data_IF_461943634455
#
_entry.id   IF_461943634455
#
_cell.length_a   1.000
_cell.length_b   1.000
_cell.length_c   1.000
_cell.angle_alpha   90.00
_cell.angle_beta   90.00
_cell.angle_gamma   90.00
#
_symmetry.space_group_name_H-M   'P 1'
#
loop_
_entity.id
_entity.type
_entity.pdbx_description
1 polymer ?
#
# COMPACT_ATOMS: atom_id res chain seq x y z
N UNK A 1 -6.16 25.69 16.86
CA UNK A 1 -5.38 27.04 16.31
C UNK A 1 -5.20 27.98 18.00
N UNK A 2 -4.12 28.36 18.50
CA UNK A 2 -4.36 29.04 20.30
C UNK A 2 -5.37 30.74 19.93
N UNK A 3 -5.27 31.50 20.84
CA UNK A 3 -5.50 32.43 20.97
C UNK A 3 -5.20 33.78 20.45
N UNK A 4 -4.15 33.71 19.21
CA UNK A 4 -3.26 34.43 18.81
C UNK A 4 -3.90 35.77 17.83
N UNK A 5 -4.10 36.93 18.72
CA UNK A 5 -4.55 38.13 17.84
C UNK A 5 -3.60 38.97 18.12
N UNK A 6 -3.44 39.78 16.82
CA UNK A 6 -2.78 41.03 16.28
C UNK A 6 -3.84 42.51 16.37
N UNK A 7 -2.87 43.48 17.05
CA UNK A 7 -3.53 44.70 16.73
C UNK A 7 -2.70 45.59 15.98
N UNK A 8 -2.46 46.02 14.75
CA UNK A 8 -1.74 46.73 14.16
C UNK A 8 -2.35 48.14 13.93
N UNK A 9 -1.66 49.14 14.35
CA UNK A 9 -2.76 50.05 13.56
C UNK A 9 -3.92 50.56 14.39
N UNK A 10 -3.95 50.71 14.93
CA UNK A 10 -5.37 50.57 16.11
C UNK A 10 -6.90 49.90 15.59
N UNK A 11 -6.14 48.92 14.62
CA UNK A 11 -7.27 47.91 13.97
C UNK A 11 -6.86 46.41 14.58
N UNK A 12 -8.10 45.36 14.61
CA UNK A 12 -7.84 44.07 15.35
C UNK A 12 -7.97 43.15 14.21
N UNK A 13 -6.83 42.30 14.38
CA UNK A 13 -6.93 41.07 13.78
C UNK A 13 -7.35 39.66 14.56
N UNK A 14 -8.23 39.74 14.41
CA UNK A 14 -8.65 38.21 14.95
C UNK A 14 -8.62 36.93 15.06
N UNK A 15 -8.22 36.01 15.68
CA UNK A 15 -7.23 34.79 15.86
C UNK A 15 -8.20 34.11 14.37
N UNK A 16 -9.26 33.99 14.53
CA UNK A 16 -9.95 33.15 13.45
C UNK A 16 -9.41 33.65 11.55
N UNK A 17 -9.23 34.64 11.54
CA UNK A 17 -8.77 35.19 10.28
C UNK A 17 -7.57 34.29 10.19
N UNK A 18 -6.30 33.82 11.07
CA UNK A 18 -5.09 32.64 11.32
C UNK A 18 -6.22 31.21 10.12
N UNK A 19 -6.91 30.96 11.05
CA UNK A 19 -7.72 29.48 10.66
C UNK A 19 -8.42 29.92 8.99
N UNK A 20 -8.87 30.85 8.51
CA UNK A 20 -9.20 31.34 7.01
C UNK A 20 -7.78 31.18 6.58
N UNK A 21 -6.74 31.76 6.24
CA UNK A 21 -5.78 31.44 5.96
C UNK A 21 -4.79 30.17 6.02
N UNK A 22 -5.02 29.59 6.88
CA UNK A 22 -4.53 28.15 6.72
C UNK A 22 -5.71 27.57 6.09
N UNK A 23 -7.13 27.23 6.05
CA UNK A 23 -7.71 26.71 4.65
C UNK A 23 -7.42 27.16 3.44
N UNK A 24 -7.29 28.61 3.16
CA UNK A 24 -6.61 29.19 2.26
C UNK A 24 -5.59 28.69 1.27
N UNK A 25 -4.46 27.87 2.29
CA UNK A 25 -3.09 27.40 2.36
C UNK A 25 -3.54 26.01 1.79
N UNK A 26 -4.32 25.49 2.79
CA UNK A 26 -4.12 23.62 2.38
C UNK A 26 -4.92 23.54 1.25
N UNK A 27 -6.05 24.77 0.68
CA UNK A 27 -7.05 24.75 -0.34
C UNK A 27 -5.89 24.91 -2.01
N UNK A 28 -5.50 25.79 -1.62
CA UNK A 28 -4.28 26.09 -2.29
C UNK A 28 -3.21 25.03 -2.79
N UNK A 29 -2.33 24.35 -1.86
CA UNK A 29 -1.59 23.33 -1.41
C UNK A 29 -2.35 22.02 -2.60
N UNK A 30 -3.37 21.93 -2.20
CA UNK A 30 -3.76 20.60 -2.59
C UNK A 30 -4.34 21.03 -4.44
N UNK A 31 -4.59 21.86 -4.38
CA UNK A 31 -4.68 22.26 -6.44
C UNK A 31 -3.67 22.21 -7.05
N UNK A 32 -2.60 22.71 -6.19
CA UNK A 32 -1.47 23.13 -7.23
C UNK A 32 0.20 21.98 -6.54
N UNK A 33 -0.31 20.66 -6.04
CA UNK A 33 0.29 19.77 -5.54
C UNK A 33 0.68 19.00 -7.01
N UNK A 34 -0.21 18.65 -8.18
CA UNK A 34 0.75 17.98 -9.51
C UNK A 34 1.84 18.90 -10.09
N UNK A 35 1.71 20.34 -9.33
CA UNK A 35 2.81 21.00 -10.06
C UNK A 35 4.01 21.18 -9.24
N UNK A 36 3.35 21.40 -8.39
CA UNK A 36 5.14 20.96 -7.08
C UNK A 36 5.88 19.75 -7.16
N UNK A 37 4.54 18.94 -7.23
CA UNK A 37 5.67 17.20 -7.09
C UNK A 37 6.36 17.29 -8.60
N UNK A 38 5.90 18.00 -9.92
CA UNK A 38 6.48 18.16 -11.12
C UNK A 38 7.60 18.65 -11.08
N UNK A 39 7.51 19.91 -10.60
CA UNK A 39 8.59 20.62 -9.86
C UNK A 39 10.16 20.03 -9.16
N UNK A 40 9.97 19.53 -7.99
CA UNK A 40 10.86 18.83 -7.04
C UNK A 40 11.19 17.57 -7.99
N UNK A 41 10.18 16.57 -8.36
CA UNK A 41 10.59 15.00 -9.03
C UNK A 41 11.34 15.03 -10.13
N UNK A 42 11.17 16.43 -10.82
CA UNK A 42 11.14 16.80 -12.68
C UNK A 42 10.97 15.46 -13.63
N UNK A 43 9.61 15.10 -13.00
CA UNK A 43 9.17 14.05 -13.60
C UNK A 43 8.26 14.48 -14.57
N UNK A 44 8.72 15.13 -16.03
CA UNK A 44 7.74 15.63 -17.09
C UNK A 44 7.27 14.46 -17.92
N UNK A 45 7.65 13.48 -17.88
CA UNK A 45 7.37 12.37 -18.83
C UNK A 45 6.15 12.10 -18.47
N UNK A 46 5.37 11.43 -19.83
CA UNK A 46 3.64 11.10 -20.10
C UNK A 46 3.65 9.69 -19.26
N UNK A 47 2.69 9.49 -18.42
CA UNK A 47 2.41 8.39 -17.41
C UNK A 47 0.84 8.68 -17.89
N UNK A 48 0.62 7.03 -18.38
CA UNK A 48 0.05 5.78 -18.65
C UNK A 48 -0.55 4.66 -17.48
N UNK A 49 0.35 4.63 -16.70
CA UNK A 49 0.65 3.58 -15.92
C UNK A 49 0.67 4.07 -14.72
N UNK A 50 -0.28 3.61 -13.54
CA UNK A 50 -0.25 3.85 -12.34
C UNK A 50 0.82 3.01 -11.26
N UNK A 51 1.46 4.26 -10.43
CA UNK A 51 3.05 3.57 -10.01
C UNK A 51 2.14 3.34 -8.13
N UNK A 52 2.58 2.37 -7.77
CA UNK A 52 2.11 1.52 -6.26
C UNK A 52 2.44 2.61 -5.63
N UNK A 53 1.89 2.94 -4.41
CA UNK A 53 1.72 4.05 -3.35
C UNK A 53 3.55 3.16 -2.67
N UNK A 54 3.78 2.01 -2.43
CA UNK A 54 4.91 1.63 -2.13
C UNK A 54 5.82 2.08 -3.15
N UNK A 55 5.95 2.40 -3.73
CA UNK A 55 6.62 2.42 -5.12
C UNK A 55 7.25 4.06 -5.01
N UNK A 56 6.44 5.17 -4.66
CA UNK A 56 6.88 6.52 -4.61
C UNK A 56 6.67 7.06 -3.20
N UNK A 57 7.87 6.30 -2.00
CA UNK A 57 7.74 6.41 -0.89
C UNK A 57 7.67 7.94 -0.14
N UNK A 58 8.26 8.70 -0.69
CA UNK A 58 8.20 10.64 -0.52
C UNK A 58 6.35 10.76 -0.52
N UNK A 59 6.16 10.87 -2.12
CA UNK A 59 4.86 11.59 -2.45
C UNK A 59 3.49 10.42 -1.34
N UNK A 60 3.92 8.96 -0.76
CA UNK A 60 2.81 8.44 0.11
C UNK A 60 3.11 8.92 1.26
N UNK A 61 4.55 9.07 1.61
CA UNK A 61 4.49 9.97 3.83
C UNK A 61 3.89 11.13 3.33
N UNK A 62 3.93 11.87 2.28
CA UNK A 62 3.45 13.65 2.48
C UNK A 62 1.97 12.85 2.06
N UNK A 63 1.49 12.23 1.48
CA UNK A 63 -0.14 11.91 1.30
C UNK A 63 -0.36 11.39 3.16
N UNK A 64 0.22 10.49 3.66
CA UNK A 64 -0.03 10.04 4.78
C UNK A 64 -0.10 11.26 5.98
N UNK A 65 0.81 12.18 6.00
CA UNK A 65 1.18 13.29 6.97
C UNK A 65 -0.25 14.21 6.72
N UNK A 66 -0.88 14.69 5.65
CA UNK A 66 -1.84 15.00 5.55
C UNK A 66 -3.27 14.44 6.01
N UNK A 67 -3.30 13.16 5.43
CA UNK A 67 -4.27 12.53 6.00
C UNK A 67 -4.09 12.23 7.73
N UNK A 68 -2.99 12.05 8.29
CA UNK A 68 -2.56 12.11 9.46
C UNK A 68 -3.39 13.64 9.99
N UNK A 69 -2.74 14.73 9.64
CA UNK A 69 -3.06 16.18 10.30
C UNK A 69 -4.77 15.97 10.01
N UNK A 70 -5.73 16.13 8.98
CA UNK A 70 -6.70 15.72 8.70
C UNK A 70 -7.51 14.90 9.93
N UNK A 71 -6.86 13.99 10.22
CA UNK A 71 -7.89 13.14 11.24
C UNK A 71 -7.28 13.79 12.89
N UNK A 72 -6.29 14.69 13.11
CA UNK A 72 -6.02 15.04 14.24
C UNK A 72 -6.96 16.21 13.96
N UNK A 73 -7.11 17.27 13.26
CA UNK A 73 -7.99 18.34 12.55
C UNK A 73 -9.68 17.85 13.23
N UNK A 74 -9.85 16.61 12.81
CA UNK A 74 -11.41 16.18 12.46
C UNK A 74 -11.54 15.56 14.23
N UNK A 75 -10.56 14.93 14.93
CA UNK A 75 -10.57 14.52 16.49
C UNK A 75 -11.21 15.22 17.19
N UNK A 76 -9.91 16.74 16.95
CA UNK A 76 -10.23 18.26 17.50
C UNK A 76 -11.27 18.93 17.45
N UNK A 77 -12.30 18.58 16.36
CA UNK A 77 -13.36 19.07 16.56
C UNK A 77 -14.77 18.87 17.05
N UNK A 78 -14.41 17.49 17.72
CA UNK A 78 -15.74 16.49 18.44
C UNK A 78 -14.75 16.35 19.46
N UNK A 79 -13.97 17.43 20.39
CA UNK A 79 -13.03 16.85 21.75
C UNK A 79 -13.92 16.90 22.71
N UNK A 80 -15.21 17.45 22.72
CA UNK A 80 -16.11 17.66 23.42
C UNK A 80 -16.78 16.02 24.29
N UNK A 81 -17.33 15.43 22.92
CA UNK A 81 -17.74 14.40 22.94
C UNK A 81 -16.62 13.43 23.65
N UNK A 82 -15.31 13.39 22.66
CA UNK A 82 -14.71 12.71 23.41
C UNK A 82 -13.87 12.68 24.72
N UNK A 83 -14.35 13.73 25.29
CA UNK A 83 -13.73 14.37 26.66
C UNK A 83 -15.00 13.46 27.66
N UNK A 84 -16.25 13.42 27.05
CA UNK A 84 -17.43 12.92 27.99
C UNK A 84 -17.12 11.37 27.60
N UNK A 85 -16.81 10.74 26.63
CA UNK A 85 -17.14 9.49 26.31
C UNK A 85 -15.83 8.36 27.06
N UNK A 86 -14.89 9.24 27.01
CA UNK A 86 -13.21 8.16 27.03
C UNK A 86 -13.01 9.14 28.32
N UNK A 87 -14.17 10.08 28.96
CA UNK A 87 -13.52 10.43 30.81
C UNK A 87 -11.72 11.24 30.64
N UNK A 88 -11.85 11.66 29.81
CA UNK A 88 -10.84 12.65 29.53
C UNK A 88 -10.64 14.20 29.71
N UNK A 89 -10.14 14.55 30.33
CA UNK A 89 -10.14 16.25 30.48
C UNK A 89 -10.33 16.73 29.28
N UNK A 90 -11.13 18.03 28.90
CA UNK A 90 -11.43 18.92 28.03
C UNK A 90 -10.11 19.71 27.58
N UNK A 91 -9.48 19.97 28.59
CA UNK A 91 -7.71 20.77 28.41
C UNK A 91 -6.74 19.88 27.79
N UNK A 92 -7.23 18.62 28.19
CA UNK A 92 -6.12 17.56 27.93
C UNK A 92 -6.57 17.19 26.30
N UNK A 93 -7.43 17.02 26.21
CA UNK A 93 -7.76 16.80 24.87
C UNK A 93 -7.26 17.89 23.47
N UNK A 94 -7.42 19.45 24.12
CA UNK A 94 -6.93 20.52 23.29
C UNK A 94 -5.48 20.48 23.47
N UNK A 95 -4.58 20.33 24.33
CA UNK A 95 -3.60 19.90 24.24
C UNK A 95 -2.94 18.95 23.29
N UNK A 96 -3.62 17.81 23.40
CA UNK A 96 -3.22 16.78 22.04
C UNK A 96 -3.65 17.02 21.39
N UNK A 97 -4.50 18.20 21.38
CA UNK A 97 -4.97 17.87 19.25
C UNK A 97 -3.47 18.97 19.36
N UNK A 98 -3.15 20.04 19.84
CA UNK A 98 -2.48 21.19 19.40
C UNK A 98 -0.84 21.14 19.30
N UNK A 99 -0.34 19.85 20.74
CA UNK A 99 0.84 18.64 20.15
C UNK A 99 0.70 18.51 18.48
N UNK A 100 -0.93 17.33 18.52
CA UNK A 100 -0.46 15.84 17.99
C UNK A 100 -0.45 17.17 16.46
N UNK A 101 -1.01 17.85 15.80
CA UNK A 101 -1.15 18.81 14.99
C UNK A 101 0.55 19.05 14.44
N UNK A 102 1.06 19.05 14.84
CA UNK A 102 2.62 19.43 14.78
C UNK A 102 3.59 18.27 14.78
N UNK A 103 3.23 17.04 15.56
CA UNK A 103 4.18 16.26 15.78
C UNK A 103 3.88 14.47 14.99
N UNK A 104 2.75 14.69 15.53
CA UNK A 104 2.06 13.83 14.63
C UNK A 104 2.11 13.31 12.79
N UNK A 105 2.06 14.21 12.49
CA UNK A 105 2.47 14.46 11.13
C UNK A 105 3.90 13.97 10.51
N UNK A 106 4.68 14.84 11.35
CA UNK A 106 6.04 14.71 11.44
C UNK A 106 6.33 12.64 11.50
N UNK A 107 5.38 12.25 12.41
CA UNK A 107 5.96 11.09 12.69
C UNK A 107 5.51 9.92 11.92
N UNK A 108 4.23 10.24 11.60
CA UNK A 108 3.71 9.35 10.60
C UNK A 108 4.49 9.44 8.81
N UNK A 109 4.40 10.84 8.91
CA UNK A 109 5.63 11.09 7.63
C UNK A 109 7.13 10.05 7.55
N UNK A 110 7.60 9.58 8.87
CA UNK A 110 8.87 8.88 9.09
C UNK A 110 8.05 7.11 9.06
N UNK A 111 7.49 7.25 9.57
CA UNK A 111 6.82 5.84 9.52
C UNK A 111 6.75 5.60 7.80
N UNK A 112 5.82 5.88 7.48
CA UNK A 112 4.94 6.09 6.29
C UNK A 112 5.80 5.72 5.59
N UNK A 113 7.18 7.10 5.31
CA UNK A 113 8.15 6.52 4.08
C UNK A 113 8.88 5.12 4.48
N UNK A 114 9.69 4.87 5.98
CA UNK A 114 10.49 3.86 6.01
C UNK A 114 9.38 2.65 5.72
N UNK A 115 8.14 2.10 6.31
CA UNK A 115 7.04 1.36 5.69
C UNK A 115 7.17 1.07 4.32
N UNK A 116 7.34 2.19 3.86
CA UNK A 116 7.07 1.92 1.83
C UNK A 116 8.33 1.16 1.42
N UNK A 117 9.44 1.92 1.96
CA UNK A 117 10.82 1.27 1.91
C UNK A 117 11.18 -0.41 2.11
N UNK A 118 10.07 -0.44 3.31
CA UNK A 118 10.13 -2.17 4.03
C UNK A 118 9.85 -2.94 3.06
N UNK A 119 8.53 -2.52 2.74
CA UNK A 119 7.27 -3.08 1.18
C UNK A 119 8.33 -3.42 0.47
N UNK A 120 8.91 -2.45 -0.27
CA UNK A 120 9.71 -2.56 -1.66
C UNK A 120 10.94 -3.98 -1.13
N UNK A 121 11.22 -3.90 -0.30
CA UNK A 121 12.41 -5.12 -0.17
C UNK A 121 11.85 -6.11 0.28
N UNK A 122 10.55 -5.94 0.91
CA UNK A 122 10.16 -7.24 0.60
C UNK A 122 9.40 -7.72 0.19
N UNK A 123 9.12 -7.18 -1.42
CA UNK A 123 8.96 -7.31 -2.48
C UNK A 123 9.96 -8.13 -3.35
N UNK A 124 11.17 -7.74 -3.28
CA UNK A 124 11.94 -7.28 -3.66
C UNK A 124 12.95 -9.20 -3.25
N UNK A 125 12.87 -9.54 -1.86
CA UNK A 125 13.17 -10.54 -1.05
C UNK A 125 12.04 -11.75 -2.03
N UNK A 126 10.92 -11.55 -2.64
CA UNK A 126 10.20 -12.83 -3.00
C UNK A 126 10.78 -12.47 -4.40
N UNK A 127 11.48 -11.81 -5.52
CA UNK A 127 11.69 -12.21 -6.47
C UNK A 127 13.11 -12.63 -6.66
N UNK A 128 13.83 -12.51 -5.62
CA UNK A 128 15.25 -13.16 -5.45
C UNK A 128 15.32 -14.50 -5.32
N UNK A 129 14.32 -14.95 -4.25
CA UNK A 129 14.62 -16.22 -2.85
C UNK A 129 13.02 -16.78 -3.34
N UNK A 130 11.97 -16.16 -4.52
CA UNK A 130 10.74 -17.08 -4.31
C UNK A 130 9.56 -16.67 -2.66
N UNK A 131 8.62 -17.24 -2.99
CA UNK A 131 7.88 -17.59 -1.93
C UNK A 131 7.99 -18.26 -0.83
N UNK A 132 7.72 -17.77 0.20
CA UNK A 132 7.85 -18.82 1.94
C UNK A 132 6.82 -19.61 1.35
N UNK A 133 7.31 -20.65 1.90
CA UNK A 133 5.95 -22.13 2.41
C UNK A 133 5.34 -22.28 3.23
N UNK A 134 6.55 -21.66 4.19
CA UNK A 134 6.14 -22.15 5.87
C UNK A 134 6.19 -23.54 5.88
N UNK A 135 7.01 -24.29 4.48
CA UNK A 135 7.25 -26.01 5.38
C UNK A 135 8.82 -25.52 5.30
N UNK A 136 9.47 -25.93 6.72
CA UNK A 136 10.38 -26.28 7.55
C UNK A 136 11.07 -27.74 6.91
N UNK A 137 12.52 -28.07 6.16
CA UNK A 137 12.96 -29.12 6.07
C UNK A 137 14.59 -29.09 7.12
N UNK A 138 14.06 -29.93 7.52
CA UNK A 138 15.58 -30.94 8.43
C UNK A 138 16.72 -31.43 7.14
N UNK A 139 17.86 -30.50 7.03
CA UNK A 139 18.70 -32.03 6.25
C UNK A 139 19.48 -32.55 6.87
N UNK A 140 19.77 -33.69 6.05
CA UNK A 140 20.95 -34.59 6.76
C UNK A 140 22.08 -33.94 7.52
N UNK A 141 22.55 -32.94 7.47
CA UNK A 141 23.89 -32.26 8.38
C UNK A 141 23.36 -31.76 9.32
N UNK A 142 21.77 -31.53 9.69
CA UNK A 142 21.45 -30.37 10.80
C UNK A 142 20.55 -29.37 10.91
N UNK A 143 21.06 -28.78 9.31
CA UNK A 143 20.66 -27.49 9.11
C UNK A 143 18.72 -27.37 8.80
N UNK A 144 18.52 -26.33 9.27
CA UNK A 144 16.95 -26.24 8.95
C UNK A 144 16.55 -25.31 8.12
N UNK A 145 16.02 -25.34 6.64
CA UNK A 145 15.79 -24.38 5.35
C UNK A 145 14.19 -24.62 5.59
N UNK A 146 13.67 -23.12 4.89
CA UNK A 146 12.65 -23.19 4.49
C UNK A 146 12.46 -23.59 2.93
N UNK A 147 11.60 -23.97 2.34
CA UNK A 147 11.30 -24.88 1.24
C UNK A 147 10.41 -23.06 0.59
N UNK A 148 11.12 -22.51 -0.55
CA UNK A 148 10.42 -21.14 -1.30
C UNK A 148 10.26 -21.90 -2.82
N UNK A 149 8.91 -21.47 -2.78
CA UNK A 149 8.29 -21.62 -4.27
C UNK A 149 8.83 -20.13 -5.15
N UNK A 150 9.77 -20.85 -5.86
CA UNK A 150 10.37 -20.14 -7.50
C UNK A 150 9.15 -19.62 -8.27
N UNK A 151 9.29 -18.21 -8.32
CA UNK A 151 8.11 -17.72 -9.04
C UNK A 151 8.04 -17.72 -10.84
N UNK A 152 9.56 -17.75 -10.94
CA UNK A 152 10.11 -18.03 -11.96
C UNK A 152 11.23 -18.82 -12.77
N UNK A 153 11.83 -19.00 -13.52
CA UNK A 153 12.63 -20.00 -14.17
C UNK A 153 13.46 -20.18 -13.00
N UNK A 154 13.99 -21.89 -12.92
CA UNK A 154 14.92 -22.30 -11.85
C UNK A 154 17.03 -22.59 -12.98
N UNK A 155 17.39 -21.90 -12.32
CA UNK A 155 18.64 -22.49 -12.55
C UNK A 155 19.20 -24.01 -12.69
N UNK A 156 20.28 -24.80 -13.20
CA UNK A 156 20.69 -25.99 -12.61
C UNK A 156 20.59 -26.59 -11.66
N UNK A 157 21.08 -26.15 -10.82
CA UNK A 157 21.12 -25.99 -9.13
C UNK A 157 19.87 -25.65 -8.46
N UNK A 158 18.84 -25.19 -8.98
CA UNK A 158 17.30 -25.11 -8.02
C UNK A 158 16.98 -23.85 -7.64
N UNK A 159 18.35 -23.06 -7.51
CA UNK A 159 18.43 -21.46 -7.26
C UNK A 159 17.13 -20.85 -8.25
N UNK A 160 16.14 -20.24 -7.94
CA UNK A 160 15.88 -19.04 -8.87
C UNK A 160 16.02 -18.10 -9.45
N UNK A 161 15.94 -18.52 -10.65
CA UNK A 161 16.76 -17.03 -11.43
C UNK A 161 15.75 -15.85 -11.06
N UNK A 162 16.61 -14.68 -10.73
CA UNK A 162 15.94 -13.57 -9.98
C UNK A 162 15.21 -12.39 -11.14
N UNK A 163 13.67 -12.34 -10.63
CA UNK A 163 12.97 -12.00 -12.15
C UNK A 163 12.87 -10.50 -11.69
N UNK A 164 12.98 -8.98 -12.93
CA UNK A 164 13.08 -7.65 -12.37
C UNK A 164 11.75 -7.38 -12.14
N UNK A 165 11.65 -6.50 -11.17
CA UNK A 165 10.48 -5.28 -10.34
C UNK A 165 9.72 -4.61 -11.72
N UNK A 166 8.85 -4.96 -12.10
CA UNK A 166 7.65 -4.41 -12.68
C UNK A 166 6.39 -3.60 -12.50
N UNK A 167 6.70 -3.11 -11.45
CA UNK A 167 5.68 -2.49 -10.56
C UNK A 167 4.57 -2.91 -10.42
N UNK A 168 4.49 -4.22 -10.52
CA UNK A 168 2.94 -5.51 -10.05
C UNK A 168 2.92 -5.66 -8.76
N UNK A 169 1.60 -5.98 -8.19
CA UNK A 169 1.29 -6.69 -6.99
C UNK A 169 2.35 -8.08 -7.06
N UNK A 170 3.30 -8.91 -6.13
CA UNK A 170 3.60 -10.17 -6.06
C UNK A 170 3.18 -10.89 -4.98
N UNK A 171 2.55 -12.20 -4.87
CA UNK A 171 1.80 -12.85 -4.23
C UNK A 171 2.83 -13.81 -3.07
N UNK A 172 2.62 -13.19 -2.20
CA UNK A 172 3.50 -13.81 -0.67
C UNK A 172 2.95 -14.83 -0.46
N UNK A 173 2.28 -15.48 -0.71
CA UNK A 173 1.57 -16.80 0.15
C UNK A 173 1.25 -17.88 -0.74
N UNK A 174 1.55 -18.81 -0.94
CA UNK A 174 1.42 -20.20 -2.05
C UNK A 174 -0.16 -20.05 -1.75
N UNK A 175 -1.00 -19.99 -1.31
CA UNK A 175 -2.97 -20.00 -1.21
C UNK A 175 -3.20 -18.82 -2.57
N UNK A 176 -2.67 -18.14 -2.91
CA UNK A 176 -2.68 -17.11 -3.79
C UNK A 176 -2.58 -17.39 -5.42
N UNK A 177 -1.45 -18.13 -4.90
CA UNK A 177 -1.12 -19.33 -6.38
C UNK A 177 -1.59 -20.70 -6.34
N UNK A 178 -3.05 -20.77 -5.77
CA UNK A 178 -3.90 -21.82 -6.15
C UNK A 178 -3.77 -22.99 -5.25
N UNK A 179 -2.46 -23.11 -4.92
CA UNK A 179 -1.32 -24.07 -3.94
C UNK A 179 -2.74 -25.32 -3.03
N UNK A 180 -3.95 -24.54 -2.78
CA UNK A 180 -4.85 -25.09 -1.51
C UNK A 180 -5.81 -25.51 -2.53
N UNK A 181 -5.61 -25.42 -3.69
CA UNK A 181 -7.34 -25.90 -4.48
C UNK A 181 -8.49 -25.63 -4.38
N UNK A 182 -9.43 -26.04 -4.63
CA UNK A 182 -10.96 -25.46 -4.92
C UNK A 182 -11.44 -26.51 -3.55
N UNK A 183 -12.40 -25.94 -2.68
CA UNK A 183 -13.54 -26.73 -2.24
C UNK A 183 -14.19 -27.51 -2.67
N UNK A 184 -15.07 -28.64 -2.33
CA UNK A 184 -16.03 -29.47 -3.05
C UNK A 184 -16.66 -28.68 -4.06
N UNK A 185 -17.46 -28.97 -4.67
CA UNK A 185 -18.34 -28.17 -5.57
C UNK A 185 -19.64 -28.99 -4.75
N UNK A 186 -20.50 -27.62 -4.81
CA UNK A 186 -22.23 -28.18 -4.04
C UNK A 186 -22.80 -26.91 -3.46
N UNK A 187 -23.56 -27.35 -2.66
CA UNK A 187 -24.51 -26.61 -1.56
C UNK A 187 -23.27 -26.22 -0.64
N UNK A 188 -23.72 -25.38 0.62
CA UNK A 188 -22.78 -25.08 1.28
C UNK A 188 -23.46 -26.57 2.80
N UNK A 189 -24.54 -27.02 2.48
CA UNK A 189 -24.55 -28.22 3.47
C UNK A 189 -24.54 -29.74 2.92
N UNK A 190 -24.78 -30.15 1.18
CA UNK A 190 -25.04 -31.39 0.17
C UNK A 190 -23.77 -30.95 -0.77
N UNK A 191 -23.16 -32.21 -1.05
CA UNK A 191 -22.05 -32.11 -1.59
C UNK A 191 -22.71 -32.52 -3.28
N UNK A 192 -21.72 -31.97 -4.57
CA UNK A 192 -22.31 -32.38 -6.05
C UNK A 192 -22.43 -34.03 -5.84
N UNK A 193 -22.72 -34.57 -7.15
CA UNK A 193 -21.94 -35.71 -7.52
C UNK A 193 -20.82 -35.79 -8.07
N UNK A 194 -19.83 -36.62 -8.01
CA UNK A 194 -18.28 -36.81 -8.23
C UNK A 194 -18.26 -36.42 -9.73
N UNK A 195 -18.80 -37.39 -10.12
CA UNK A 195 -18.74 -36.90 -12.11
C UNK A 195 -18.84 -35.37 -12.71
N UNK A 196 -20.09 -34.93 -11.76
CA UNK A 196 -20.08 -33.21 -11.83
C UNK A 196 -18.64 -32.28 -11.39
N UNK A 197 -18.81 -32.65 -9.90
CA UNK A 197 -17.00 -31.83 -9.87
C UNK A 197 -15.96 -31.98 -10.24
N UNK A 198 -15.79 -33.19 -10.51
CA UNK A 198 -14.74 -33.28 -10.86
C UNK A 198 -14.33 -32.64 -12.57
N UNK A 199 -16.02 -32.40 -13.69
CA UNK A 199 -15.87 -32.19 -14.18
C UNK A 199 -15.90 -30.61 -14.53
N UNK A 200 -16.47 -29.81 -13.40
CA UNK A 200 -16.07 -28.61 -13.04
C UNK A 200 -14.97 -28.14 -12.32
N UNK A 201 -13.93 -28.96 -11.93
CA UNK A 201 -12.73 -28.44 -11.51
C UNK A 201 -12.16 -28.27 -12.81
N UNK A 202 -12.08 -29.45 -13.57
CA UNK A 202 -11.55 -29.32 -14.58
C UNK A 202 -11.86 -28.12 -15.35
N UNK A 203 -12.82 -27.71 -16.28
CA UNK A 203 -12.95 -26.95 -16.60
C UNK A 203 -12.68 -25.68 -16.30
N UNK A 204 -12.83 -25.60 -15.05
CA UNK A 204 -12.26 -23.94 -14.06
C UNK A 204 -10.75 -24.24 -14.54
N UNK A 205 -10.32 -25.13 -14.25
CA UNK A 205 -8.49 -24.97 -13.91
C UNK A 205 -8.23 -24.84 -15.42
N UNK A 206 -9.11 -25.65 -16.59
CA UNK A 206 -8.59 -25.37 -17.87
C UNK A 206 -9.40 -23.65 -18.56
N UNK A 207 -9.84 -22.81 -17.65
CA UNK A 207 -10.09 -22.06 -18.02
C UNK A 207 -9.41 -20.92 -17.56
N UNK A 208 -8.93 -20.88 -16.53
CA UNK A 208 -7.76 -20.36 -15.83
C UNK A 208 -6.21 -20.32 -16.94
N UNK A 209 -5.94 -21.52 -16.66
CA UNK A 209 -5.02 -22.07 -17.96
C UNK A 209 -5.15 -21.10 -19.44
N UNK A 210 -6.23 -21.13 -19.84
CA UNK A 210 -6.70 -20.42 -21.11
C UNK A 210 -6.07 -19.31 -20.83
N UNK A 211 -6.88 -18.33 -20.10
CA UNK A 211 -6.63 -17.32 -19.48
C UNK A 211 -5.03 -16.84 -19.53
N UNK A 212 -4.09 -17.39 -18.37
CA UNK A 212 -2.85 -17.33 -18.47
C UNK A 212 -2.00 -16.92 -19.82
N UNK A 213 -2.13 -17.95 -20.08
CA UNK A 213 -1.93 -18.33 -21.56
C UNK A 213 -2.19 -17.09 -22.75
N UNK A 214 -3.29 -16.90 -22.76
CA UNK A 214 -3.47 -15.69 -23.81
C UNK A 214 -3.57 -14.45 -23.53
N UNK A 215 -2.90 -13.73 -22.16
CA UNK A 215 -2.16 -12.92 -21.16
C UNK A 215 -0.81 -13.02 -22.07
N UNK A 216 0.15 -14.28 -21.74
CA UNK A 216 1.50 -14.43 -21.94
C UNK A 216 1.60 -13.96 -23.40
N UNK A 217 1.15 -14.92 -24.47
CA UNK A 217 1.04 -14.67 -25.66
C UNK A 217 0.94 -12.89 -26.48
N UNK A 218 0.34 -12.41 -25.26
CA UNK A 218 -0.35 -10.59 -25.43
C UNK A 218 1.00 -10.01 -25.35
N UNK A 219 1.54 -10.73 -23.73
CA UNK A 219 2.59 -9.72 -23.70
C UNK A 219 3.90 -10.37 -24.49
N UNK A 220 4.44 -11.48 -25.11
CA UNK A 220 5.34 -12.01 -26.07
C UNK A 220 5.14 -11.17 -27.33
N UNK A 221 3.86 -10.88 -27.75
CA UNK A 221 3.76 -10.01 -28.60
C UNK A 221 4.03 -8.71 -28.83
N UNK A 222 3.64 -8.06 -28.11
CA UNK A 222 4.24 -6.49 -27.25
C UNK A 222 5.52 -6.48 -27.20
N UNK A 223 6.00 -7.36 -26.59
CA UNK A 223 7.37 -7.42 -25.86
C UNK A 223 8.48 -7.54 -27.13
N UNK A 224 7.63 -8.29 -28.51
CA UNK A 224 8.77 -8.51 -29.56
C UNK A 224 9.05 -7.35 -30.62
N UNK A 225 7.43 -6.36 -30.63
CA UNK A 225 7.21 -5.51 -31.22
C UNK A 225 7.83 -3.81 -31.07
N UNK A 226 8.63 -3.86 -29.94
CA UNK A 226 9.12 -2.79 -29.00
C UNK A 226 10.67 -2.72 -29.84
N UNK A 227 11.53 -3.73 -30.50
CA UNK A 227 12.53 -3.87 -30.78
C UNK A 227 13.12 -3.73 -32.19
N UNK A 228 12.29 -2.92 -32.89
CA UNK A 228 12.10 -2.87 -34.08
C UNK A 228 12.54 -1.04 -34.56
#
# INVERSE_FOLDING_TARGET
WPAWELYPFGHTVPAAVAVALIMGLVFMLLIIYPFLEKRFSKDTAHHNLLQRPRDAPVRTAIGAMAIALYIVLTFSAMNDIIALKFHVSLNATTWIGRIGMVVLPAIVYYVTYRWAISLQRSDRAVLEHGIETGILKRLPHGAYVELHQPLGPVDEHGHPIPLEYQGAPLPKRMNKLGSAGAPGTGNFLFPDPEGEQTALVAAAHAAEHRAITALKQRQDTNGNGSNG
#
